data_IF_649540765618
#
_entry.id   IF_649540765618
#
_cell.length_a   1.000
_cell.length_b   1.000
_cell.length_c   1.000
_cell.angle_alpha   90.00
_cell.angle_beta   90.00
_cell.angle_gamma   90.00
#
_symmetry.space_group_name_H-M   'P 1'
#
loop_
_entity.id
_entity.type
_entity.pdbx_description
1 polymer ?
#
# COMPACT_ATOMS: atom_id res chain seq x y z
N UNK A 1 0.50 19.72 -7.77
CA UNK A 1 1.48 20.18 -8.38
C UNK A 1 2.04 18.52 -8.63
N UNK A 2 2.78 18.84 -10.20
CA UNK A 2 3.06 17.74 -10.76
C UNK A 2 4.59 18.10 -10.63
N UNK A 3 4.84 16.97 -10.01
CA UNK A 3 7.22 17.28 -9.71
C UNK A 3 7.59 16.05 -11.13
N UNK A 4 8.58 16.54 -11.85
CA UNK A 4 8.69 15.93 -12.98
C UNK A 4 10.51 15.51 -12.53
N UNK A 5 11.46 14.51 -12.43
CA UNK A 5 12.38 14.24 -12.39
C UNK A 5 12.89 13.23 -13.54
N UNK A 6 13.98 14.24 -13.77
CA UNK A 6 14.95 13.30 -15.00
C UNK A 6 15.43 11.99 -14.56
N UNK A 7 15.25 10.93 -15.40
CA UNK A 7 16.01 9.94 -15.12
C UNK A 7 16.72 8.95 -16.22
N UNK A 8 17.50 8.27 -15.76
CA UNK A 8 18.34 7.75 -16.67
C UNK A 8 17.94 6.39 -17.17
N UNK A 9 18.48 5.74 -18.22
CA UNK A 9 18.42 4.48 -18.99
C UNK A 9 19.70 3.94 -18.97
N UNK A 10 19.84 2.79 -17.88
CA UNK A 10 21.60 2.06 -18.13
C UNK A 10 21.20 1.26 -19.27
N UNK A 11 22.58 0.78 -19.49
CA UNK A 11 22.98 -0.26 -20.17
C UNK A 11 22.12 -1.80 -20.74
N UNK A 12 21.83 -1.95 -19.59
CA UNK A 12 20.28 -3.19 -19.32
C UNK A 12 19.43 -2.72 -20.06
N UNK A 13 19.22 -1.37 -20.12
CA UNK A 13 17.69 -0.70 -20.72
C UNK A 13 16.95 -0.90 -19.07
N UNK A 14 17.10 -0.50 -17.97
CA UNK A 14 16.65 -0.23 -16.78
C UNK A 14 16.26 1.26 -16.45
N UNK A 15 15.40 1.39 -15.68
CA UNK A 15 15.62 3.40 -15.55
C UNK A 15 15.93 3.52 -14.26
N UNK A 16 17.19 3.92 -14.34
CA UNK A 16 17.66 4.73 -12.41
C UNK A 16 16.76 5.54 -12.39
N UNK A 17 16.58 5.29 -10.79
CA UNK A 17 15.75 6.39 -10.10
C UNK A 17 17.15 7.22 -9.14
N UNK A 18 16.85 8.80 -9.65
CA UNK A 18 17.99 8.81 -8.07
C UNK A 18 17.60 8.80 -6.92
N UNK A 19 18.24 8.58 -6.15
CA UNK A 19 18.02 8.26 -4.81
C UNK A 19 17.30 9.37 -3.95
N UNK A 20 17.35 10.89 -4.24
CA UNK A 20 17.00 11.82 -4.17
C UNK A 20 15.58 12.21 -4.45
N UNK A 21 15.31 11.20 -5.12
CA UNK A 21 13.74 11.23 -5.96
C UNK A 21 12.56 10.13 -5.48
N UNK A 22 13.59 8.96 -4.79
CA UNK A 22 12.54 8.08 -4.40
C UNK A 22 11.83 8.53 -2.80
N UNK A 23 12.11 9.20 -2.13
CA UNK A 23 11.26 9.88 -1.17
C UNK A 23 10.41 10.97 -1.62
N UNK A 24 11.09 11.86 -2.39
CA UNK A 24 9.74 12.98 -3.24
C UNK A 24 8.62 11.69 -3.92
N UNK A 25 8.93 10.95 -4.42
CA UNK A 25 8.10 10.04 -5.76
C UNK A 25 7.37 9.18 -4.62
N UNK A 26 7.79 8.77 -3.06
CA UNK A 26 6.86 8.22 -2.60
C UNK A 26 7.49 6.47 -2.86
N UNK A 27 8.62 6.54 -3.22
CA UNK A 27 8.83 4.98 -3.71
C UNK A 27 9.63 4.15 -3.16
N UNK A 28 9.35 2.90 -2.34
CA UNK A 28 10.14 2.03 -2.17
C UNK A 28 10.93 0.77 -2.51
N UNK A 29 11.93 0.37 -2.14
CA UNK A 29 12.26 -1.08 -2.44
C UNK A 29 11.39 -1.94 -2.31
N UNK A 30 11.04 -2.84 -3.38
CA UNK A 30 10.45 -3.66 -4.08
C UNK A 30 8.78 -3.18 -4.50
N UNK A 31 8.79 -2.05 -4.84
CA UNK A 31 7.65 -1.60 -5.05
C UNK A 31 7.63 -1.85 -6.82
N UNK A 32 6.37 -2.04 -7.11
CA UNK A 32 5.75 -2.53 -9.02
C UNK A 32 5.46 -1.03 -9.44
N UNK A 33 6.17 -0.94 -10.55
CA UNK A 33 5.70 -0.02 -11.13
C UNK A 33 4.90 -0.15 -12.75
N UNK A 34 3.54 0.51 -13.01
CA UNK A 34 3.14 0.02 -14.00
C UNK A 34 3.41 0.76 -15.42
N UNK A 35 3.90 0.58 -16.35
CA UNK A 35 4.34 1.78 -17.37
C UNK A 35 3.22 1.59 -18.49
N UNK A 36 2.44 3.30 -18.46
CA UNK A 36 1.26 3.39 -19.40
C UNK A 36 1.31 4.26 -20.80
N UNK A 37 0.86 4.20 -21.25
CA UNK A 37 1.11 5.26 -22.51
C UNK A 37 0.64 6.61 -22.01
N UNK A 38 1.63 7.65 -21.71
CA UNK A 38 1.02 8.93 -21.77
C UNK A 38 0.17 9.62 -23.31
N UNK A 39 -0.27 10.33 -22.81
CA UNK A 39 -1.25 11.50 -23.88
C UNK A 39 -0.47 12.05 -24.99
N UNK A 40 0.94 12.39 -24.48
CA UNK A 40 1.83 13.05 -25.05
C UNK A 40 2.73 12.36 -25.82
N UNK A 41 2.41 11.20 -26.02
CA UNK A 41 3.66 10.21 -26.95
C UNK A 41 4.96 10.01 -25.86
N UNK A 42 4.84 9.53 -24.37
CA UNK A 42 5.53 9.81 -23.45
C UNK A 42 5.12 8.23 -22.77
N UNK A 43 6.10 7.48 -21.64
CA UNK A 43 5.60 6.28 -20.85
C UNK A 43 5.34 6.96 -19.60
N UNK A 44 4.35 7.04 -18.75
CA UNK A 44 4.00 7.68 -17.46
C UNK A 44 3.95 6.17 -16.17
N UNK A 45 4.89 6.18 -15.79
CA UNK A 45 5.06 5.37 -14.50
C UNK A 45 4.19 5.33 -13.58
N UNK A 46 3.62 4.88 -13.14
CA UNK A 46 2.14 4.76 -11.98
C UNK A 46 2.82 3.57 -10.77
N UNK A 47 2.86 3.55 -9.78
CA UNK A 47 2.83 2.71 -8.42
C UNK A 47 1.74 1.84 -8.36
N UNK A 48 1.57 0.56 -8.46
CA UNK A 48 1.23 -0.33 -8.55
C UNK A 48 0.95 -0.40 -7.17
N UNK A 49 -0.86 -0.06 -6.70
CA UNK A 49 -0.67 -0.56 -5.03
C UNK A 49 -0.54 -1.83 -5.00
N UNK A 50 0.73 -2.69 -3.78
CA UNK A 50 0.11 -3.98 -3.48
C UNK A 50 -0.87 -4.00 -2.71
N UNK A 51 -2.00 -4.79 -3.77
CA UNK A 51 -3.32 -5.33 -3.30
C UNK A 51 -3.02 -5.79 -1.56
N UNK A 52 -3.46 -5.65 -0.76
CA UNK A 52 -3.08 -6.45 0.89
C UNK A 52 -3.37 -7.76 0.71
N UNK A 53 -2.98 -8.59 1.03
CA UNK A 53 -2.83 -10.17 0.55
C UNK A 53 -3.79 -10.31 1.96
N UNK A 54 -4.66 -10.95 1.51
CA UNK A 54 -6.00 -11.42 2.71
C UNK A 54 -5.41 -12.88 1.96
N UNK A 55 -5.40 -13.61 3.32
CA UNK A 55 -5.38 -15.11 2.96
C UNK A 55 -5.70 -15.60 4.26
N UNK A 56 -6.62 -16.90 4.21
CA UNK A 56 -7.34 -18.22 4.90
C UNK A 56 -6.40 -18.78 5.27
N UNK A 57 -5.52 -19.02 6.62
CA UNK A 57 -5.14 -20.18 6.82
C UNK A 57 -5.55 -21.20 7.84
N UNK A 58 -5.75 -22.16 7.85
CA UNK A 58 -6.69 -23.15 9.12
C UNK A 58 -7.57 -22.02 9.92
N UNK A 59 -8.09 -21.62 9.27
CA UNK A 59 -9.33 -20.76 10.34
C UNK A 59 -9.04 -19.10 10.58
N UNK A 60 -7.64 -19.20 10.08
CA UNK A 60 -7.01 -17.77 10.55
C UNK A 60 -6.98 -16.74 8.83
N UNK A 61 -7.35 -16.00 9.30
CA UNK A 61 -7.54 -14.69 8.49
C UNK A 61 -5.91 -14.08 8.68
N UNK A 62 -5.19 -14.17 7.28
CA UNK A 62 -4.11 -13.52 7.83
C UNK A 62 -4.15 -12.01 6.40
N UNK A 63 -3.56 -11.03 6.89
CA UNK A 63 -3.55 -10.05 6.18
C UNK A 63 -1.72 -9.41 6.32
N UNK A 64 -1.08 -8.89 4.97
CA UNK A 64 -0.05 -8.47 5.23
C UNK A 64 -0.57 -7.18 4.53
N UNK A 65 -0.37 -5.62 5.51
CA UNK A 65 -0.75 -4.57 5.78
C UNK A 65 0.37 -4.36 6.64
N UNK A 66 0.36 -2.46 6.40
CA UNK A 66 1.02 -1.80 6.83
C UNK A 66 -0.19 -0.85 8.27
N UNK A 67 -0.06 -0.60 9.09
CA UNK A 67 -0.62 -0.87 10.60
C UNK A 67 -0.89 1.01 10.34
N UNK A 68 -1.89 1.85 10.61
CA UNK A 68 -2.08 3.21 10.20
C UNK A 68 -2.12 3.58 11.50
N UNK A 69 -1.99 2.90 12.72
CA UNK A 69 -2.29 3.44 13.90
C UNK A 69 -1.78 2.20 14.96
N UNK A 70 -2.11 2.56 16.03
CA UNK A 70 -1.71 0.86 17.36
C UNK A 70 -2.67 0.12 16.73
N UNK A 71 -2.26 -0.76 16.32
CA UNK A 71 -3.20 -2.67 16.30
C UNK A 71 -4.18 -2.87 18.02
N UNK A 72 -3.22 -3.40 18.57
CA UNK A 72 -3.67 -2.87 19.89
C UNK A 72 -4.65 -2.31 20.06
N UNK A 73 -5.30 -1.09 20.27
CA UNK A 73 -6.15 -0.54 20.55
C UNK A 73 -7.18 -0.78 19.72
N UNK A 74 -6.71 -0.75 18.23
CA UNK A 74 -7.96 -1.06 17.29
C UNK A 74 -8.82 -2.28 17.50
N UNK A 75 -7.68 -3.37 17.93
CA UNK A 75 -8.32 -4.82 18.33
C UNK A 75 -9.42 -4.53 19.71
N UNK A 76 -9.13 -3.53 20.70
CA UNK A 76 -9.75 -3.36 22.11
C UNK A 76 -10.52 -3.26 21.63
N UNK A 77 -10.50 -1.46 21.11
CA UNK A 77 -12.22 -1.29 20.49
C UNK A 77 -13.40 -1.82 19.98
N UNK A 78 -12.77 -2.50 18.80
CA UNK A 78 -13.47 -3.43 18.52
C UNK A 78 -14.07 -4.85 19.03
N UNK A 79 -13.63 -5.33 19.90
CA UNK A 79 -13.59 -6.08 21.01
C UNK A 79 -14.84 -5.83 22.02
N UNK A 80 -14.45 -4.56 22.45
CA UNK A 80 -15.50 -4.03 23.39
C UNK A 80 -17.13 -3.48 22.38
N UNK A 81 -16.78 -2.45 21.47
CA UNK A 81 -17.89 -2.63 20.80
C UNK A 81 -19.17 -3.44 20.07
N UNK A 82 -17.72 -4.86 19.95
CA UNK A 82 -18.88 -6.82 19.23
C UNK A 82 -19.79 -6.67 20.63
N UNK A 83 -18.85 -6.79 21.86
CA UNK A 83 -19.29 -7.48 23.64
C UNK A 83 -20.29 -6.33 23.80
N UNK A 84 -20.58 -5.07 23.43
CA UNK A 84 -21.98 -4.34 23.74
C UNK A 84 -23.01 -5.14 22.92
N UNK A 85 -22.54 -4.81 21.06
CA UNK A 85 -23.50 -5.78 20.19
C UNK A 85 -24.56 -7.02 21.04
N UNK A 86 -23.71 -7.62 21.66
CA UNK A 86 -24.04 -8.86 21.92
C UNK A 86 -24.56 -8.82 23.43
N UNK A 87 -24.46 -8.18 24.07
CA UNK A 87 -24.94 -7.50 25.62
C UNK A 87 -26.65 -7.25 25.00
N UNK A 88 -26.62 -5.85 23.95
CA UNK A 88 -27.69 -5.69 23.89
C UNK A 88 -28.70 -6.39 23.19
N UNK A 89 -28.15 -7.40 22.40
CA UNK A 89 -29.19 -8.40 21.38
C UNK A 89 -29.47 -9.51 22.74
N UNK A 90 -28.74 -9.51 24.10
CA UNK A 90 -29.23 -10.77 24.97
C UNK A 90 -30.64 -10.00 25.47
N UNK A 91 -30.42 -8.48 26.02
CA UNK A 91 -31.26 -7.60 26.58
C UNK A 91 -31.18 -7.55 27.68
N UNK A 92 -29.66 -7.72 27.91
CA UNK A 92 -28.83 -7.31 29.19
C UNK A 92 -28.24 -5.42 29.50
#
# INVERSE_FOLDING_TARGET
MAQTVEVSVDEQGQIVIPLEAVGLLGLSVGMTLVAEKADEGGIRLRVEPEAPVLVEKGGVLVVRAEPLGDVAEAVRQERGRRVQELVSRAGL
#
